data_IF_526354135758
#
_entry.id   IF_526354135758
#
_cell.length_a   1.000
_cell.length_b   1.000
_cell.length_c   1.000
_cell.angle_alpha   90.00
_cell.angle_beta   90.00
_cell.angle_gamma   90.00
#
_symmetry.space_group_name_H-M   'P 1'
#
loop_
_entity.id
_entity.type
_entity.pdbx_description
1 polymer ?
#
# COMPACT_ATOMS: atom_id res chain seq x y z
N UNK A 1 16.53 -35.60 -5.82
CA UNK A 1 16.06 -33.93 -6.07
C UNK A 1 14.94 -33.30 -5.84
N UNK A 2 15.95 -32.33 -4.54
CA UNK A 2 14.44 -31.07 -4.75
C UNK A 2 14.63 -30.04 -5.31
N UNK A 3 13.81 -30.15 -6.42
CA UNK A 3 13.77 -29.50 -7.10
C UNK A 3 13.96 -27.54 -6.76
N UNK A 4 15.12 -27.14 -7.61
CA UNK A 4 14.98 -25.45 -7.70
C UNK A 4 14.58 -25.34 -7.54
N UNK A 5 14.08 -23.88 -7.21
CA UNK A 5 13.31 -22.66 -7.10
C UNK A 5 13.15 -22.43 -8.43
N UNK A 6 14.30 -21.75 -9.48
CA UNK A 6 14.75 -21.94 -10.76
C UNK A 6 13.97 -22.98 -11.86
N UNK A 7 14.15 -24.11 -11.42
CA UNK A 7 13.10 -25.26 -12.06
C UNK A 7 11.96 -24.94 -11.95
N UNK A 8 11.08 -24.98 -10.49
CA UNK A 8 9.25 -24.38 -10.54
C UNK A 8 9.05 -23.91 -10.97
N UNK A 9 9.68 -22.41 -11.27
CA UNK A 9 9.37 -21.21 -11.92
C UNK A 9 9.20 -21.85 -13.92
N UNK A 10 10.80 -22.35 -13.95
CA UNK A 10 10.62 -22.71 -15.68
C UNK A 10 9.35 -23.67 -15.66
N UNK A 11 9.31 -24.75 -14.69
CA UNK A 11 8.36 -25.60 -15.38
C UNK A 11 6.54 -25.15 -15.29
N UNK A 12 6.70 -23.94 -14.48
CA UNK A 12 5.44 -23.22 -14.20
C UNK A 12 5.18 -22.15 -15.70
N UNK A 13 6.38 -21.77 -15.73
CA UNK A 13 6.17 -20.85 -17.42
C UNK A 13 5.86 -21.21 -18.53
N UNK A 14 6.44 -22.50 -18.60
CA UNK A 14 5.69 -23.45 -19.84
C UNK A 14 4.21 -24.11 -19.58
N UNK A 15 3.72 -24.53 -18.68
CA UNK A 15 2.53 -25.22 -18.51
C UNK A 15 1.44 -25.15 -16.92
N UNK A 16 1.91 -23.52 -16.39
CA UNK A 16 0.46 -23.24 -15.49
C UNK A 16 -0.31 -23.04 -16.12
N UNK A 17 -1.36 -23.73 -15.35
CA UNK A 17 -2.77 -23.55 -14.98
C UNK A 17 -3.61 -22.93 -14.08
N UNK A 18 -4.49 -22.63 -14.06
CA UNK A 18 -4.94 -21.69 -12.94
C UNK A 18 -5.75 -22.63 -12.03
N UNK A 19 -4.95 -22.85 -10.92
CA UNK A 19 -5.38 -23.56 -9.74
C UNK A 19 -7.07 -23.21 -9.19
N UNK A 20 -7.97 -24.51 -8.99
CA UNK A 20 -9.20 -23.57 -8.09
C UNK A 20 -9.08 -22.72 -6.91
N UNK A 21 -9.71 -21.95 -6.74
CA UNK A 21 -9.67 -20.87 -5.38
C UNK A 21 -10.31 -21.89 -4.26
N UNK A 22 -9.67 -22.19 -3.20
CA UNK A 22 -10.05 -23.25 -2.12
C UNK A 22 -10.25 -22.04 -1.09
N UNK A 23 -11.07 -22.32 -0.03
CA UNK A 23 -11.52 -20.99 1.31
C UNK A 23 -9.94 -20.44 2.00
N UNK A 24 -8.60 -21.45 1.82
CA UNK A 24 -7.26 -21.52 2.80
C UNK A 24 -6.67 -20.31 1.37
N UNK A 25 -6.87 -19.19 1.48
CA UNK A 25 -5.67 -18.18 0.31
C UNK A 25 -5.05 -17.15 1.55
N UNK A 26 -3.46 -17.42 1.20
CA UNK A 26 -3.09 -16.66 2.15
C UNK A 26 -3.16 -14.77 2.00
N UNK A 27 -3.21 -14.15 3.07
CA UNK A 27 -3.82 -12.85 3.00
C UNK A 27 -2.44 -12.32 3.75
N UNK A 28 -2.00 -11.00 3.19
CA UNK A 28 -1.57 -9.90 4.08
C UNK A 28 -1.19 -9.89 5.45
N UNK A 29 -0.42 -9.22 6.08
CA UNK A 29 -0.45 -8.98 7.76
C UNK A 29 -0.50 -7.90 8.22
N UNK A 30 -1.50 -7.63 7.64
CA UNK A 30 -2.02 -6.32 8.27
C UNK A 30 -3.28 -6.98 9.54
N UNK A 31 -2.87 -6.64 10.84
CA UNK A 31 -3.55 -6.98 11.91
C UNK A 31 -5.42 -6.79 11.41
N UNK A 32 -6.14 -7.15 11.42
CA UNK A 32 -7.90 -7.23 11.09
C UNK A 32 -8.15 -6.84 9.71
N UNK A 33 -7.89 -7.16 8.88
CA UNK A 33 -8.01 -7.29 7.03
C UNK A 33 -8.45 -8.41 6.78
N UNK A 34 -9.74 -8.48 6.31
CA UNK A 34 -10.48 -9.32 5.51
C UNK A 34 -10.26 -8.80 4.25
N UNK A 35 -10.45 -10.35 3.35
CA UNK A 35 -10.18 -10.53 2.15
C UNK A 35 -11.52 -10.97 1.62
N UNK A 36 -11.98 -10.06 0.66
CA UNK A 36 -12.89 -11.05 -0.16
C UNK A 36 -12.82 -11.02 -1.87
N UNK A 37 -12.58 -12.44 -2.04
CA UNK A 37 -12.42 -12.42 -3.15
C UNK A 37 -13.19 -12.74 -3.92
N UNK A 38 -13.22 -11.97 -5.79
CA UNK A 38 -14.52 -12.19 -6.19
C UNK A 38 -13.98 -12.44 -7.85
N UNK A 39 -14.95 -13.16 -8.78
CA UNK A 39 -14.37 -13.23 -10.35
C UNK A 39 -13.66 -12.44 -10.66
N UNK A 40 -13.41 -11.14 -10.40
CA UNK A 40 -12.73 -9.90 -11.31
C UNK A 40 -11.33 -9.75 -10.75
N UNK A 41 -10.82 -10.21 -9.48
CA UNK A 41 -9.62 -10.27 -8.62
C UNK A 41 -9.56 -11.55 -9.17
N UNK A 42 -9.82 -12.66 -9.13
CA UNK A 42 -9.53 -14.02 -10.01
C UNK A 42 -8.90 -13.90 -11.29
N UNK A 43 -9.31 -13.32 -12.16
CA UNK A 43 -9.46 -12.83 -13.82
C UNK A 43 -7.90 -11.65 -13.73
N UNK A 44 -8.23 -10.95 -12.74
CA UNK A 44 -6.21 -10.42 -12.64
C UNK A 44 -5.70 -11.01 -12.41
N UNK A 45 -5.68 -11.82 -11.33
CA UNK A 45 -4.09 -12.10 -10.71
C UNK A 45 -4.14 -13.43 -11.86
N UNK A 46 -5.10 -13.96 -12.40
CA UNK A 46 -4.81 -14.85 -14.01
C UNK A 46 -3.83 -14.70 -14.92
N UNK A 47 -4.58 -13.23 -15.72
CA UNK A 47 -3.60 -12.45 -16.59
C UNK A 47 -2.27 -12.26 -16.01
N UNK A 48 -1.66 -11.87 -14.63
CA UNK A 48 -0.71 -11.13 -13.96
C UNK A 48 0.14 -12.24 -13.39
N UNK A 49 -0.31 -13.29 -13.47
CA UNK A 49 0.42 -14.59 -12.38
C UNK A 49 1.11 -14.70 -13.92
N UNK A 50 1.04 -15.29 -15.11
CA UNK A 50 1.90 -15.85 -16.24
C UNK A 50 3.13 -14.86 -16.58
N UNK A 51 2.73 -13.52 -16.20
CA UNK A 51 3.52 -12.27 -16.61
C UNK A 51 4.74 -12.29 -15.59
N UNK A 52 4.32 -12.22 -14.48
CA UNK A 52 4.89 -12.35 -13.12
C UNK A 52 6.36 -13.51 -12.82
N UNK A 53 5.77 -15.09 -13.55
CA UNK A 53 7.02 -16.18 -13.71
C UNK A 53 7.97 -15.77 -14.13
N UNK A 54 8.13 -15.39 -15.36
CA UNK A 54 9.60 -14.89 -15.95
C UNK A 54 10.37 -13.54 -15.38
N UNK A 55 9.64 -12.78 -15.16
CA UNK A 55 10.26 -11.60 -14.12
C UNK A 55 10.91 -12.09 -13.09
N UNK A 56 10.27 -12.83 -11.71
CA UNK A 56 11.21 -13.29 -10.84
C UNK A 56 11.76 -14.07 -11.43
N UNK A 57 12.01 -15.05 -11.75
CA UNK A 57 13.03 -15.94 -12.51
C UNK A 57 14.10 -15.42 -13.01
N UNK A 58 14.10 -14.36 -13.64
CA UNK A 58 15.12 -12.94 -13.98
C UNK A 58 15.64 -12.14 -12.64
N UNK A 59 14.96 -11.75 -12.05
CA UNK A 59 15.32 -10.74 -10.60
C UNK A 59 15.84 -12.06 -10.05
N UNK A 60 15.61 -13.21 -9.50
CA UNK A 60 16.28 -14.08 -8.63
C UNK A 60 17.91 -14.40 -9.70
N UNK A 61 18.05 -14.15 -10.88
CA UNK A 61 19.27 -14.39 -11.60
C UNK A 61 20.42 -13.26 -11.58
N UNK A 62 19.62 -12.21 -11.39
CA UNK A 62 20.03 -10.78 -11.56
C UNK A 62 20.40 -10.79 -9.77
N UNK A 63 19.62 -10.64 -8.98
CA UNK A 63 20.17 -10.97 -7.56
C UNK A 63 21.11 -11.89 -7.19
N UNK A 64 21.53 -12.88 -7.79
CA UNK A 64 22.69 -13.68 -7.38
C UNK A 64 22.31 -14.62 -6.16
N UNK A 65 20.66 -14.48 -5.92
CA UNK A 65 20.14 -15.26 -4.92
C UNK A 65 18.73 -15.78 -5.30
N UNK A 66 18.07 -17.03 -4.24
CA UNK A 66 16.40 -17.51 -5.06
C UNK A 66 15.53 -16.83 -4.20
N UNK A 67 15.66 -15.58 -3.67
CA UNK A 67 14.88 -14.13 -3.35
C UNK A 67 14.50 -12.78 -4.81
N UNK A 68 12.77 -12.73 -4.41
CA UNK A 68 13.23 -11.51 -5.34
C UNK A 68 11.47 -11.15 -5.04
N UNK A 69 11.77 -9.35 -4.63
CA UNK A 69 10.33 -8.62 -4.47
C UNK A 69 9.77 -8.56 -4.99
N UNK A 70 7.99 -8.69 -5.21
CA UNK A 70 7.30 -7.81 -5.72
C UNK A 70 6.81 -7.10 -5.17
N UNK A 71 5.87 -5.86 -5.90
CA UNK A 71 5.24 -4.85 -5.22
C UNK A 71 3.72 -4.54 -5.79
N UNK A 72 2.55 -5.34 -5.35
CA UNK A 72 1.33 -4.52 -5.79
C UNK A 72 0.43 -3.54 -5.37
N UNK A 73 0.52 -2.69 -6.31
CA UNK A 73 0.48 -0.96 -5.68
C UNK A 73 -0.79 -0.60 -7.02
N UNK A 74 -1.00 0.32 -6.23
CA UNK A 74 -2.71 0.99 -6.94
C UNK A 74 -3.31 1.80 -5.69
N UNK A 75 -4.77 2.32 -6.23
CA UNK A 75 -5.95 3.24 -5.73
C UNK A 75 -6.22 2.48 -4.76
N UNK A 76 -7.43 3.13 -3.69
CA UNK A 76 -8.03 2.14 -2.68
C UNK A 76 -9.00 1.46 -3.52
N UNK A 77 -9.38 0.43 -3.25
CA UNK A 77 -10.52 -0.14 -3.97
C UNK A 77 -10.27 -1.24 -5.34
N UNK A 78 -9.29 -0.83 -5.61
CA UNK A 78 -8.63 -1.61 -6.80
C UNK A 78 -8.49 -3.10 -6.79
N UNK A 79 -8.34 -3.54 -5.73
CA UNK A 79 -8.53 -4.79 -5.72
C UNK A 79 -6.75 -5.78 -5.37
N UNK A 80 -6.07 -4.54 -4.31
CA UNK A 80 -4.39 -5.08 -4.10
C UNK A 80 -4.60 -6.22 -3.87
N UNK A 81 -4.95 -6.00 -2.21
CA UNK A 81 -5.18 -7.25 -1.21
C UNK A 81 -5.36 -8.29 -1.92
N UNK A 82 -6.67 -8.41 -2.49
CA UNK A 82 -6.85 -9.75 -3.10
C UNK A 82 -6.10 -10.41 -4.33
N UNK A 83 -5.23 -9.30 -5.25
CA UNK A 83 -4.28 -9.90 -6.05
C UNK A 83 -3.37 -9.82 -5.05
N UNK A 84 -2.94 -9.56 -4.16
CA UNK A 84 -1.72 -10.14 -3.79
C UNK A 84 -1.73 -11.61 -3.39
N UNK A 85 -2.87 -11.65 -2.10
CA UNK A 85 -3.16 -13.00 -1.75
C UNK A 85 -3.18 -14.29 -2.89
N UNK A 86 -4.17 -14.01 -4.04
CA UNK A 86 -4.25 -14.40 -5.08
C UNK A 86 -2.65 -15.16 -5.77
N UNK A 87 -1.69 -14.06 -6.26
CA UNK A 87 -0.58 -14.46 -6.42
C UNK A 87 0.52 -15.33 -5.59
N UNK A 88 0.23 -14.98 -4.42
CA UNK A 88 0.80 -15.58 -3.11
C UNK A 88 0.15 -17.70 -3.01
N UNK A 89 -0.84 -17.37 -3.34
CA UNK A 89 -1.80 -18.57 -3.72
C UNK A 89 -1.05 -19.47 -4.70
N UNK A 90 -0.99 -19.09 -5.80
CA UNK A 90 -0.57 -19.56 -7.03
C UNK A 90 1.26 -19.97 -6.87
N UNK A 91 1.92 -18.68 -6.43
CA UNK A 91 3.37 -19.01 -6.32
C UNK A 91 3.27 -20.42 -5.21
N UNK A 92 2.54 -20.18 -4.22
CA UNK A 92 2.45 -21.51 -3.44
C UNK A 92 2.11 -22.83 -3.71
N UNK A 93 1.01 -22.92 -4.99
CA UNK A 93 0.57 -23.86 -5.91
C UNK A 93 1.67 -24.43 -6.66
N UNK A 94 3.01 -23.87 -7.42
CA UNK A 94 3.86 -24.12 -7.67
C UNK A 94 5.42 -24.92 -6.82
N UNK A 95 4.77 -24.32 -5.47
CA UNK A 95 6.06 -25.04 -4.63
C UNK A 95 6.96 -23.64 -4.43
N UNK A 96 6.84 -22.67 -4.66
CA UNK A 96 7.39 -21.24 -4.21
C UNK A 96 6.67 -20.89 -2.58
N UNK A 97 7.63 -20.81 -2.05
CA UNK A 97 7.26 -20.13 -0.37
C UNK A 97 7.19 -18.12 -0.62
N UNK A 98 6.18 -17.80 -0.44
CA UNK A 98 5.69 -16.65 -0.88
C UNK A 98 5.22 -15.98 0.79
N UNK A 99 5.28 -14.54 0.73
CA UNK A 99 4.97 -14.03 2.14
C UNK A 99 4.12 -12.34 1.50
N UNK A 100 3.27 -12.64 1.97
CA UNK A 100 2.46 -10.86 1.95
C UNK A 100 2.65 -10.34 3.31
N UNK A 101 3.35 -9.10 2.58
CA UNK A 101 3.36 -7.97 2.99
C UNK A 101 2.89 -6.64 3.07
N UNK A 102 1.74 -6.05 4.06
CA UNK A 102 1.26 -5.12 4.12
C UNK A 102 1.74 -4.30 4.15
N UNK A 103 1.95 -2.98 3.04
CA UNK A 103 2.68 -1.35 3.41
C UNK A 103 1.66 -0.63 4.21
N UNK A 104 0.77 -0.85 4.95
CA UNK A 104 -0.40 -0.54 5.45
C UNK A 104 0.44 -0.62 7.41
N UNK A 105 1.33 -1.26 7.59
CA UNK A 105 1.51 -1.43 8.77
C UNK A 105 2.93 -0.11 9.21
N UNK A 106 3.07 -0.01 7.71
CA UNK A 106 4.81 1.45 7.74
C UNK A 106 4.46 2.66 8.19
N UNK A 107 2.97 3.53 8.23
CA UNK A 107 2.82 4.72 8.64
C UNK A 107 3.12 4.83 10.25
N UNK A 108 4.00 6.31 10.44
CA UNK A 108 4.59 6.33 11.56
C UNK A 108 3.44 6.74 13.01
N UNK A 109 2.04 6.90 12.22
CA UNK A 109 1.38 6.45 12.93
C UNK A 109 -0.05 5.82 12.49
N UNK A 110 -0.78 5.27 13.89
CA UNK A 110 -1.65 4.79 13.91
C UNK A 110 -2.81 5.06 13.51
N UNK A 111 -3.82 4.30 12.04
CA UNK A 111 -4.97 5.18 11.51
C UNK A 111 -5.59 6.52 11.95
N UNK A 112 -6.03 6.55 13.04
CA UNK A 112 -6.91 7.92 13.86
C UNK A 112 -5.41 8.66 14.16
N UNK A 113 -4.61 8.59 14.85
CA UNK A 113 -3.15 9.59 14.68
C UNK A 113 -3.07 9.94 13.77
N UNK A 114 -2.92 9.31 12.42
CA UNK A 114 -2.46 9.71 11.13
C UNK A 114 -3.48 10.71 10.38
N UNK A 115 -4.95 10.15 10.62
CA UNK A 115 -5.81 11.03 10.24
C UNK A 115 -6.15 12.53 10.91
N UNK A 116 -6.11 12.29 12.31
CA UNK A 116 -5.91 13.84 12.90
C UNK A 116 -4.71 14.70 12.32
N UNK A 117 -3.56 13.95 11.83
CA UNK A 117 -2.64 15.11 11.64
C UNK A 117 -3.04 15.25 10.05
N UNK A 118 -3.34 14.54 9.21
CA UNK A 118 -3.77 14.97 7.83
C UNK A 118 -4.48 15.87 8.16
N UNK A 119 -5.78 15.94 9.16
CA UNK A 119 -7.04 17.26 9.26
C UNK A 119 -6.11 18.66 9.51
N UNK A 120 -4.78 18.09 10.70
CA UNK A 120 -4.10 19.43 11.25
C UNK A 120 -3.38 19.86 10.40
N UNK A 121 -2.67 19.13 9.33
CA UNK A 121 -1.82 19.98 8.13
C UNK A 121 -2.88 20.59 6.98
N UNK A 122 -4.52 19.95 6.68
CA UNK A 122 -5.20 20.51 6.03
C UNK A 122 -5.52 21.85 6.61
N UNK A 123 -6.17 21.91 7.64
CA UNK A 123 -6.29 23.40 8.62
C UNK A 123 -5.45 24.57 8.31
N UNK A 124 -4.09 24.29 8.93
CA UNK A 124 -2.94 24.64 9.42
C UNK A 124 -2.75 25.46 7.79
N UNK A 125 -2.71 25.01 6.98
CA UNK A 125 -2.31 24.94 5.02
C UNK A 125 -3.57 25.88 4.68
N UNK A 126 -4.73 25.30 4.84
CA UNK A 126 -5.25 26.62 4.30
C UNK A 126 -5.32 27.83 5.11
N UNK A 127 -5.31 27.99 6.28
CA UNK A 127 -5.03 29.31 7.33
C UNK A 127 -3.45 29.88 6.60
N UNK A 128 -2.31 29.02 6.00
CA UNK A 128 -1.28 29.92 5.73
C UNK A 128 -1.67 30.39 4.32
N UNK A 129 -2.81 29.64 3.53
CA UNK A 129 -2.95 30.36 2.01
C UNK A 129 -3.78 31.76 2.24
N UNK A 130 -4.39 31.59 3.30
CA UNK A 130 -5.56 33.07 3.57
C UNK A 130 -4.22 33.94 3.78
N UNK A 131 -3.33 33.51 4.65
CA UNK A 131 -2.40 34.54 5.29
C UNK A 131 -1.66 34.93 3.54
N UNK A 132 -0.88 34.54 3.33
CA UNK A 132 -0.21 34.82 1.80
C UNK A 132 -1.10 35.88 0.99
N UNK A 133 -2.44 34.82 0.72
CA UNK A 133 -3.52 35.84 -0.39
C UNK A 133 -3.79 37.13 0.14
N UNK A 134 -3.41 37.84 1.36
CA UNK A 134 -3.86 38.67 2.12
C UNK A 134 -5.33 38.53 2.25
N UNK A 135 -5.61 37.42 2.35
CA UNK A 135 -7.24 37.19 2.91
C UNK A 135 -7.74 36.75 4.08
N UNK A 136 -6.98 36.43 4.98
CA UNK A 136 -7.39 36.31 6.20
C UNK A 136 -7.81 37.88 6.90
N UNK A 137 -9.09 37.95 8.02
CA UNK A 137 -9.17 38.57 8.61
C UNK A 137 -9.81 38.31 9.64
N UNK A 138 -10.49 39.18 10.71
CA UNK A 138 -11.17 38.40 11.91
C UNK A 138 -12.62 37.81 11.63
N UNK A 139 -13.00 38.54 10.77
CA UNK A 139 -14.71 38.15 10.38
C UNK A 139 -14.32 36.65 9.35
N UNK A 140 -13.28 36.39 9.20
CA UNK A 140 -13.42 34.97 7.72
C UNK A 140 -12.78 34.20 8.92
N UNK A 141 -11.71 34.79 10.10
CA UNK A 141 -11.60 33.74 10.94
C UNK A 141 -12.81 33.31 11.82
N UNK A 142 -13.43 34.12 12.56
CA UNK A 142 -14.29 33.69 13.40
C UNK A 142 -15.17 32.70 12.66
N UNK A 143 -15.99 32.66 10.67
CA UNK A 143 -16.51 31.95 10.23
C UNK A 143 -15.95 30.83 9.65
N UNK A 144 -14.13 30.81 9.35
CA UNK A 144 -14.06 29.38 9.19
C UNK A 144 -13.92 28.42 10.67
N UNK A 145 -13.51 29.14 11.74
CA UNK A 145 -13.68 28.27 12.95
C UNK A 145 -15.11 27.73 13.16
N UNK A 146 -16.28 28.06 12.88
CA UNK A 146 -17.55 27.85 12.76
C UNK A 146 -17.79 26.31 11.52
N UNK A 147 -17.25 26.86 10.54
CA UNK A 147 -17.13 25.63 9.83
C UNK A 147 -16.33 24.57 9.98
N UNK A 148 -14.86 24.72 10.61
CA UNK A 148 -13.98 23.83 11.27
C UNK A 148 -14.92 22.65 12.64
N UNK A 149 -15.27 23.39 13.28
CA UNK A 149 -16.58 23.00 14.23
C UNK A 149 -17.16 22.02 13.52
N UNK A 150 -18.25 22.51 12.67
CA UNK A 150 -18.89 21.63 12.10
C UNK A 150 -18.48 20.89 11.00
N UNK A 151 -17.26 20.19 11.00
CA UNK A 151 -16.54 19.97 9.91
C UNK A 151 -16.72 19.86 8.59
N UNK A 152 -17.22 21.21 8.05
CA UNK A 152 -17.76 21.76 6.70
C UNK A 152 -16.58 22.87 5.96
N UNK A 153 -15.70 22.86 6.64
CA UNK A 153 -14.53 23.21 5.87
C UNK A 153 -13.69 22.87 4.51
N UNK A 154 -13.90 21.40 4.56
CA UNK A 154 -13.21 21.01 3.19
C UNK A 154 -14.44 21.26 2.19
N UNK A 155 -15.80 21.56 2.61
CA UNK A 155 -17.13 21.38 1.72
C UNK A 155 -17.41 22.31 0.60
N UNK A 156 -17.07 21.67 -0.56
CA UNK A 156 -17.13 22.27 -2.21
C UNK A 156 -18.68 23.63 -1.62
N UNK A 157 -19.54 23.26 -0.94
CA UNK A 157 -20.50 23.70 -1.32
C UNK A 157 -20.56 25.46 -0.47
N UNK A 158 -19.63 25.04 0.94
CA UNK A 158 -19.64 26.37 1.66
C UNK A 158 -18.66 27.56 0.60
N UNK A 159 -17.95 27.51 -0.42
CA UNK A 159 -17.57 27.83 -1.25
C UNK A 159 -18.59 29.11 -1.51
N UNK A 160 -19.91 28.98 -1.88
CA UNK A 160 -20.97 29.76 -2.41
C UNK A 160 -21.60 30.92 -1.82
N UNK A 161 -21.38 30.14 0.01
CA UNK A 161 -21.49 31.11 1.07
C UNK A 161 -19.96 32.42 1.08
N UNK A 162 -19.39 31.54 1.11
CA UNK A 162 -17.84 31.88 1.70
C UNK A 162 -16.66 31.97 -0.01
N UNK A 163 -17.05 33.05 -0.42
CA UNK A 163 -15.98 32.71 -1.92
C UNK A 163 -14.06 32.60 -1.44
N UNK A 164 -13.96 33.58 -0.68
CA UNK A 164 -12.71 33.47 0.22
C UNK A 164 -12.30 31.80 0.67
N UNK A 165 -13.15 30.95 0.85
CA UNK A 165 -12.89 29.53 1.27
C UNK A 165 -12.15 28.67 0.52
N UNK A 166 -12.13 29.42 -0.96
CA UNK A 166 -11.61 28.38 -1.91
C UNK A 166 -10.03 28.28 -1.92
N UNK A 167 -9.45 29.72 -1.67
CA UNK A 167 -8.17 30.06 -1.53
C UNK A 167 -8.31 28.98 -0.11
N UNK A 168 -8.84 29.11 0.77
CA UNK A 168 -8.24 27.95 2.27
C UNK A 168 -7.93 26.19 1.64
N UNK A 169 -9.43 26.39 0.98
CA UNK A 169 -8.77 24.58 0.33
C UNK A 169 -8.35 24.56 -0.54
N UNK A 170 -7.97 24.91 -1.94
CA UNK A 170 -6.75 24.92 -2.08
C UNK A 170 -5.47 24.71 -1.68
N UNK A 171 -5.21 25.64 -0.69
CA UNK A 171 -3.88 25.55 -0.40
C UNK A 171 -3.71 24.61 1.17
N UNK A 172 -5.00 24.17 1.34
CA UNK A 172 -5.08 23.41 2.22
C UNK A 172 -4.85 21.85 1.68
N UNK A 173 -5.10 21.36 0.70
CA UNK A 173 -5.03 20.27 -0.65
C UNK A 173 -3.61 20.05 -0.89
N UNK A 174 -3.27 21.42 -1.16
CA UNK A 174 -1.72 21.56 -1.95
C UNK A 174 -0.93 20.89 -0.32
N UNK A 175 -0.96 21.66 0.79
CA UNK A 175 -0.18 21.29 1.98
C UNK A 175 -0.51 19.53 2.64
N UNK A 176 -1.85 19.11 2.26
CA UNK A 176 -2.16 17.83 2.33
C UNK A 176 -0.99 16.85 1.77
N UNK A 177 -1.23 17.37 0.23
CA UNK A 177 -0.48 16.26 -1.02
C UNK A 177 1.16 16.66 -0.98
N UNK A 178 1.64 17.13 0.23
CA UNK A 178 2.63 17.30 0.42
C UNK A 178 3.07 16.29 1.32
N UNK A 179 1.91 15.69 2.20
CA UNK A 179 2.43 15.52 3.30
C UNK A 179 2.20 13.65 3.10
N UNK A 180 0.96 13.12 1.88
CA UNK A 180 0.36 12.03 1.70
C UNK A 180 1.52 11.39 0.72
N UNK A 181 2.03 9.97 1.30
CA UNK A 181 2.45 9.55 0.67
C UNK A 181 4.41 9.68 0.93
N UNK A 182 4.13 10.78 1.98
CA UNK A 182 5.83 11.13 2.17
C UNK A 182 6.58 10.59 3.25
N UNK A 183 7.88 10.73 3.20
CA UNK A 183 8.83 10.10 4.39
C UNK A 183 8.29 10.81 6.02
N UNK A 184 7.52 11.75 5.65
CA UNK A 184 6.59 12.60 7.19
C UNK A 184 5.71 11.33 7.96
N UNK A 185 4.79 10.73 6.77
CA UNK A 185 3.70 9.81 6.88
C UNK A 185 4.18 8.74 7.08
N UNK A 186 5.14 8.00 6.15
CA UNK A 186 5.54 6.87 5.91
C UNK A 186 6.85 6.15 6.30
N UNK A 187 6.86 5.25 7.08
CA UNK A 187 8.49 4.84 7.66
C UNK A 187 8.97 3.68 6.01
N UNK A 188 9.37 4.57 5.21
CA UNK A 188 10.18 3.73 4.33
C UNK A 188 11.23 3.23 4.20
N UNK A 189 12.60 4.03 5.12
CA UNK A 189 13.37 3.57 5.51
C UNK A 189 13.77 2.05 6.29
N UNK A 190 12.04 1.10 6.99
CA UNK A 190 12.28 0.35 7.38
C UNK A 190 11.67 -0.53 6.65
N UNK A 191 10.77 -0.49 5.19
CA UNK A 191 10.29 -0.97 4.21
C UNK A 191 11.58 -1.44 3.35
N UNK A 192 12.75 -0.60 3.16
CA UNK A 192 14.09 -0.57 2.69
C UNK A 192 14.89 -1.33 3.45
N UNK A 193 15.26 -1.64 4.49
CA UNK A 193 15.16 -2.68 5.81
C UNK A 193 15.12 -4.01 5.19
N UNK A 194 13.91 -4.48 5.21
CA UNK A 194 13.22 -5.46 5.65
C UNK A 194 13.35 -5.85 3.88
N UNK A 195 13.63 -5.40 2.81
CA UNK A 195 13.75 -5.68 1.77
C UNK A 195 14.91 -6.34 1.56
N UNK A 196 16.41 -5.14 2.05
CA UNK A 196 17.41 -5.80 1.98
C UNK A 196 18.09 -7.17 2.69
N UNK A 197 17.10 -6.90 4.08
CA UNK A 197 17.69 -8.01 4.63
C UNK A 197 16.70 -9.57 4.22
N UNK A 198 15.57 -9.79 3.64
CA UNK A 198 14.80 -10.44 2.75
C UNK A 198 16.04 -10.79 1.56
N UNK A 199 16.30 -9.89 0.86
CA UNK A 199 17.06 -10.59 -0.03
C UNK A 199 19.01 -10.65 0.32
N UNK A 200 19.31 -10.76 1.33
CA UNK A 200 20.65 -11.23 1.94
C UNK A 200 20.56 -12.53 2.46
N UNK A 201 19.20 -12.87 3.09
CA UNK A 201 19.18 -14.34 3.07
C UNK A 201 18.51 -14.47 4.63
N UNK A 202 18.66 -13.35 5.14
CA UNK A 202 18.11 -13.52 6.61
C UNK A 202 16.80 -14.41 6.46
N UNK A 203 17.16 -15.19 7.60
CA UNK A 203 15.89 -16.20 8.20
C UNK A 203 14.76 -15.63 8.36
N UNK A 204 15.13 -14.76 9.40
CA UNK A 204 14.20 -14.47 10.03
C UNK A 204 14.43 -13.06 10.63
N UNK A 205 13.14 -12.28 10.42
CA UNK A 205 12.90 -10.81 10.23
C UNK A 205 11.78 -10.02 11.09
N UNK A 206 12.45 -9.06 11.87
CA UNK A 206 11.09 -8.37 12.35
C UNK A 206 10.53 -7.94 11.50
N UNK A 207 8.95 -7.92 11.79
CA UNK A 207 8.23 -6.82 10.98
C UNK A 207 6.81 -6.42 12.03
N UNK A 208 6.57 -5.18 11.45
CA UNK A 208 5.92 -4.13 12.30
C UNK A 208 4.14 -4.44 12.09
N UNK A 209 3.87 -4.64 13.36
CA UNK A 209 2.15 -5.19 13.13
C UNK A 209 1.46 -3.71 13.91
N UNK A 210 0.74 -3.09 13.40
CA UNK A 210 -0.55 -1.87 13.16
C UNK A 210 -1.84 -2.24 13.54
N UNK A 211 -2.23 -2.13 14.79
CA UNK A 211 -3.67 -2.26 14.64
C UNK A 211 -4.22 -0.66 14.97
N UNK A 212 -5.39 -0.86 15.38
CA UNK A 212 -6.52 0.77 15.37
C UNK A 212 -6.32 1.61 16.46
N UNK A 213 -5.73 1.14 17.30
CA UNK A 213 -5.06 1.58 18.83
C UNK A 213 -4.05 1.53 19.34
N UNK A 214 -3.50 2.99 20.12
CA UNK A 214 -1.81 3.03 20.11
C UNK A 214 -1.65 1.74 20.90
N UNK A 215 -2.14 1.15 22.00
CA UNK A 215 -1.61 -0.41 22.04
C UNK A 215 -1.38 -1.12 21.51
N UNK A 216 -2.19 -1.04 20.33
CA UNK A 216 -1.87 -2.47 19.29
C UNK A 216 -0.68 -1.74 18.17
N UNK A 217 0.32 -1.79 18.63
CA UNK A 217 1.51 -1.42 18.07
C UNK A 217 2.81 -2.54 18.49
N UNK A 218 3.08 -3.97 17.55
CA UNK A 218 3.80 -3.98 18.21
C UNK A 218 4.87 -5.20 16.73
N UNK A 219 5.86 -5.50 17.11
CA UNK A 219 6.74 -6.28 16.15
C UNK A 219 6.45 -7.98 16.37
N UNK A 220 6.35 -8.43 15.10
CA UNK A 220 6.34 -10.10 14.96
C UNK A 220 7.44 -10.23 14.28
N UNK A 221 8.06 -11.10 14.82
CA UNK A 221 9.60 -12.07 14.38
C UNK A 221 8.59 -13.34 13.47
N UNK A 222 8.74 -13.37 11.92
CA UNK A 222 8.76 -13.97 10.87
C UNK A 222 9.92 -14.76 10.38
N UNK A 223 9.39 -16.13 10.37
CA UNK A 223 10.30 -17.14 9.50
C UNK A 223 10.18 -16.59 7.84
N UNK A 224 11.22 -15.99 7.63
CA UNK A 224 11.63 -16.78 6.04
C UNK A 224 12.51 -17.55 5.43
N UNK A 225 12.23 -18.80 6.28
CA UNK A 225 13.69 -20.09 5.98
C UNK A 225 13.05 -20.35 4.24
N UNK A 226 11.84 -20.65 4.31
CA UNK A 226 10.78 -21.05 3.16
C UNK A 226 10.61 -20.55 2.28
N UNK A 227 10.74 -19.11 2.40
CA UNK A 227 9.79 -18.04 1.76
C UNK A 227 11.19 -17.55 0.11
N UNK A 228 10.63 -17.79 -0.74
CA UNK A 228 11.24 -17.15 -1.78
C UNK A 228 10.99 -15.67 -2.41
N UNK A 229 9.68 -15.93 -2.41
CA UNK A 229 8.89 -14.56 -2.96
C UNK A 229 8.56 -13.49 -2.15
N UNK A 230 8.94 -12.35 -1.76
CA UNK A 230 8.18 -11.43 -0.98
C UNK A 230 7.00 -10.13 -1.74
N UNK A 231 6.02 -10.45 -1.48
CA UNK A 231 5.19 -9.33 -2.16
C UNK A 231 4.54 -8.27 -1.53
N UNK A 232 4.69 -7.15 -1.53
CA UNK A 232 4.51 -5.92 -0.82
C UNK A 232 3.34 -5.23 -1.52
N UNK A 233 2.31 -5.49 -0.64
CA UNK A 233 1.17 -4.75 -0.78
C UNK A 233 0.81 -3.35 -0.31
N UNK A 234 0.65 -2.45 -1.22
CA UNK A 234 0.89 -1.01 -0.58
C UNK A 234 -0.01 -0.29 -1.82
N UNK A 235 -0.53 1.04 -1.36
CA UNK A 235 -1.22 1.76 -2.13
C UNK A 235 0.38 2.84 -2.55
N UNK A 236 1.13 2.90 -2.00
CA UNK A 236 2.58 3.57 -2.04
C UNK A 236 3.95 2.34 -2.73
N UNK A 237 2.93 1.72 -2.79
CA UNK A 237 4.51 -0.01 -3.98
C UNK A 237 4.93 0.64 -4.54
N UNK A 238 4.32 1.68 -5.35
CA UNK A 238 5.40 2.13 -6.39
C UNK A 238 6.16 3.56 -6.26
N UNK A 239 6.55 3.65 -4.82
CA UNK A 239 7.58 4.93 -4.54
C UNK A 239 8.67 5.01 -4.48
N UNK A 240 9.57 5.81 -5.27
CA UNK A 240 10.61 6.11 -5.23
C UNK A 240 11.66 6.24 -4.21
N UNK A 241 10.65 6.09 -2.76
CA UNK A 241 11.40 6.74 -1.59
C UNK A 241 11.64 5.48 -0.72
N UNK A 242 11.62 4.31 -1.12
CA UNK A 242 12.08 2.78 -0.69
C UNK A 242 12.53 2.03 -1.77
N UNK A 243 13.30 1.61 -1.29
CA UNK A 243 14.57 0.88 -2.77
C UNK A 243 14.33 -0.81 -2.83
N UNK A 244 14.86 -1.67 -3.17
CA UNK A 244 14.68 -3.41 -3.68
C UNK A 244 13.98 -3.96 -3.91
N UNK A 245 12.55 -3.08 -4.56
CA UNK A 245 11.68 -4.18 -5.42
C UNK A 245 12.41 -4.37 -6.65
N UNK A 246 11.85 -5.12 -7.13
CA UNK A 246 12.17 -6.09 -8.33
C UNK A 246 11.61 -5.94 -9.88
N UNK A 247 9.89 -5.95 -9.27
CA UNK A 247 8.74 -6.07 -9.80
C UNK A 247 7.67 -5.11 -9.45
N UNK A 248 7.70 -3.78 -10.21
CA UNK A 248 5.95 -3.34 -9.99
C UNK A 248 5.13 -3.95 -10.56
N UNK A 249 4.04 -3.88 -10.00
CA UNK A 249 2.70 -4.63 -10.81
C UNK A 249 1.80 -3.12 -9.99
N UNK A 250 1.23 -2.60 -11.68
CA UNK A 250 0.27 -1.09 -10.89
C UNK A 250 -0.76 -1.54 -11.02
N UNK A 251 -2.17 -1.85 -10.46
CA UNK A 251 -3.28 -2.33 -10.53
C UNK A 251 -4.01 -1.16 -10.77
N UNK A 252 -4.62 -0.88 -12.14
CA UNK A 252 -5.34 0.80 -12.28
C UNK A 252 -6.97 -0.12 -12.27
N UNK A 253 -7.97 0.28 -12.02
CA UNK A 253 -9.49 0.42 -12.24
C UNK A 253 -9.70 1.72 -13.14
N UNK A 254 -10.96 1.25 -13.83
CA UNK A 254 -12.19 1.97 -14.53
C UNK A 254 -13.12 3.06 -13.51
N UNK A 255 -12.97 4.39 -13.96
CA UNK A 255 -13.79 5.10 -13.16
C UNK A 255 -15.37 4.65 -12.39
N UNK A 256 -15.21 3.45 -13.51
CA UNK A 256 -17.12 2.49 -13.19
C UNK A 256 -16.79 1.48 -11.80
N UNK A 257 -15.43 0.99 -12.13
CA UNK A 257 -14.71 0.17 -11.16
C UNK A 257 -14.92 0.72 -9.67
N UNK A 258 -14.41 1.88 -9.63
CA UNK A 258 -14.14 1.94 -8.27
C UNK A 258 -15.58 3.01 -7.67
N UNK A 259 -16.40 2.92 -8.29
CA UNK A 259 -17.77 3.71 -8.21
C UNK A 259 -19.05 2.48 -7.46
N UNK A 260 -18.72 1.31 -7.29
CA UNK A 260 -18.99 0.53 -6.78
C UNK A 260 -18.89 -0.21 -4.80
N UNK A 261 -17.82 0.54 -5.26
CA UNK A 261 -17.12 0.24 -3.53
C UNK A 261 -17.25 1.76 -2.97
#
# INVERSE_FOLDING_TARGET
MTDTISNKLTNAIEGWSAPDIGPDIPHGDMPGDKIVINAAHIEKARIIFPRLLPLLKNAMEQNGAPRAVAAVCGGSGVGKSETASLLAHYLQQIGVGCYVLSGDNYPWRIPAQNDAERLRIYRCGGIRGLLTANCYTAERSAALMELMEKELDASAEQTKGHPWLTVYQQAARDALSGYLGSSKEQDFDQLTDIISRFKRGDTHIWLKRMGRTPEALWYEKVDFSQVSVLIIEWTHGNSEKYQGVDIPILLNSTPEETREH
#
